data_IF_585261846456
#
_entry.id   IF_585261846456
#
_cell.length_a   1.000
_cell.length_b   1.000
_cell.length_c   1.000
_cell.angle_alpha   90.00
_cell.angle_beta   90.00
_cell.angle_gamma   90.00
#
_symmetry.space_group_name_H-M   'P 1'
#
loop_
_entity.id
_entity.type
_entity.pdbx_description
1 polymer ?
#
# COMPACT_ATOMS: atom_id res chain seq x y z
N UNK A 1 -3.76 14.24 1.45
CA UNK A 1 -3.55 12.19 0.92
C UNK A 1 -3.58 12.87 -0.39
N UNK A 2 -2.57 12.12 -1.41
CA UNK A 2 -3.10 12.01 -2.82
C UNK A 2 -3.96 11.11 -3.18
N UNK A 3 -4.46 10.91 -3.70
CA UNK A 3 -5.51 9.48 -4.35
C UNK A 3 -4.19 8.67 -4.94
N UNK A 4 -4.79 7.07 -4.62
CA UNK A 4 -3.74 6.47 -4.53
C UNK A 4 -2.97 5.84 -3.56
N UNK A 5 -2.86 6.84 -2.55
CA UNK A 5 -2.01 6.13 -0.83
C UNK A 5 -3.01 5.53 -0.55
N UNK A 6 -2.23 4.58 0.65
CA UNK A 6 -1.99 3.22 1.32
C UNK A 6 -2.92 4.46 2.91
N UNK A 7 -4.05 3.57 2.97
CA UNK A 7 -4.70 4.49 5.00
C UNK A 7 -4.85 3.38 5.28
N UNK A 8 -4.43 3.22 6.42
CA UNK A 8 -5.65 2.64 7.55
C UNK A 8 -6.85 3.36 7.93
N UNK A 9 -7.60 2.39 8.58
CA UNK A 9 -8.93 2.80 8.57
C UNK A 9 -9.54 1.77 9.62
N UNK A 10 -9.78 2.09 10.52
CA UNK A 10 -10.48 0.70 11.60
C UNK A 10 -9.41 -0.72 11.85
N UNK A 11 -7.81 0.07 11.42
CA UNK A 11 -7.45 -1.41 11.58
C UNK A 11 -6.86 -2.16 10.19
N UNK A 12 -7.57 -1.63 9.21
CA UNK A 12 -7.60 -2.32 8.34
C UNK A 12 -7.07 -0.93 7.01
N UNK A 13 -6.13 -2.21 6.12
CA UNK A 13 -5.56 -0.86 5.11
C UNK A 13 -6.72 -1.17 3.95
N UNK A 14 -6.39 0.37 2.91
CA UNK A 14 -7.35 0.70 1.85
C UNK A 14 -6.43 1.69 1.21
N UNK A 15 -6.88 1.36 -0.30
CA UNK A 15 -6.39 2.41 -1.07
C UNK A 15 -7.30 3.10 -0.93
N UNK A 16 -7.20 4.97 -1.16
CA UNK A 16 -8.09 6.07 -1.13
C UNK A 16 -8.15 6.19 -2.72
N UNK A 17 -9.07 5.91 -3.05
CA UNK A 17 -9.58 5.96 -4.63
C UNK A 17 -10.76 7.28 -5.57
N UNK A 18 -11.16 7.58 -4.40
CA UNK A 18 -11.90 9.06 -4.72
C UNK A 18 -11.82 10.02 -3.35
N UNK A 19 -11.93 11.39 -3.86
CA UNK A 19 -12.05 12.48 -3.04
C UNK A 19 -13.28 13.19 -4.17
N UNK A 20 -14.15 13.56 -2.89
CA UNK A 20 -15.50 14.27 -3.65
C UNK A 20 -15.81 15.88 -2.94
N UNK A 21 -16.44 16.70 -3.10
CA UNK A 21 -16.75 17.55 -2.67
C UNK A 21 -18.44 17.18 -2.44
N UNK A 22 -19.10 16.06 -0.81
CA UNK A 22 -20.70 15.84 -1.17
C UNK A 22 -21.56 16.59 -1.80
N UNK A 23 -21.22 17.82 -1.45
CA UNK A 23 -22.35 18.87 -2.18
C UNK A 23 -23.81 18.41 -0.75
N UNK A 24 -23.07 18.28 0.50
CA UNK A 24 -24.23 18.23 1.76
C UNK A 24 -23.24 18.29 2.69
N UNK A 25 -23.56 19.80 3.38
CA UNK A 25 -23.05 20.48 4.63
C UNK A 25 -21.68 20.53 4.63
N UNK A 26 -20.99 21.10 3.58
CA UNK A 26 -19.87 21.06 3.40
C UNK A 26 -18.63 19.52 3.42
N UNK A 27 -19.24 18.98 3.89
CA UNK A 27 -18.53 17.57 3.75
C UNK A 27 -17.82 17.04 2.53
N UNK A 28 -16.65 16.12 2.86
CA UNK A 28 -16.00 15.73 1.75
C UNK A 28 -16.09 14.61 1.82
N UNK A 29 -16.65 13.60 0.85
CA UNK A 29 -16.67 12.56 0.50
C UNK A 29 -15.33 11.69 -0.32
N UNK A 30 -15.24 10.79 0.63
CA UNK A 30 -14.12 9.90 0.68
C UNK A 30 -14.21 8.19 0.16
N UNK A 31 -13.88 7.90 -0.72
CA UNK A 31 -14.19 6.55 -1.46
C UNK A 31 -12.63 5.56 -1.11
N UNK A 32 -13.00 4.36 -0.52
CA UNK A 32 -12.07 3.37 0.27
C UNK A 32 -11.90 2.23 -0.50
N UNK A 33 -10.95 1.60 -1.09
CA UNK A 33 -10.84 0.37 -1.45
C UNK A 33 -9.96 -0.46 -0.92
N UNK A 34 -10.61 -1.78 -1.07
CA UNK A 34 -9.77 -3.14 -0.66
C UNK A 34 -9.95 -4.04 -1.78
N UNK A 35 -8.36 -4.56 -1.72
CA UNK A 35 -8.26 -5.11 -2.40
C UNK A 35 -7.94 -6.18 -2.28
N UNK A 36 -7.68 -6.64 -0.83
CA UNK A 36 -8.23 -7.93 -0.23
C UNK A 36 -9.26 -9.05 -0.82
N UNK A 37 -9.01 -10.12 -1.04
CA UNK A 37 -9.98 -11.59 -1.79
C UNK A 37 -10.75 -11.82 -0.23
N UNK A 38 -10.58 -10.71 0.97
CA UNK A 38 -11.11 -11.06 2.22
C UNK A 38 -12.60 -11.15 1.58
N UNK A 39 -13.55 -11.76 1.56
CA UNK A 39 -14.86 -12.75 0.95
C UNK A 39 -16.08 -11.94 1.43
N UNK A 40 -16.10 -10.52 2.30
CA UNK A 40 -16.78 -10.14 3.25
C UNK A 40 -17.30 -8.37 3.21
N UNK A 41 -15.99 -7.93 3.23
CA UNK A 41 -16.59 -6.74 3.52
C UNK A 41 -16.52 -5.21 2.40
N UNK A 42 -17.61 -4.65 2.35
CA UNK A 42 -17.72 -3.41 1.27
C UNK A 42 -16.86 -2.39 1.61
N UNK A 43 -16.66 -1.90 0.34
CA UNK A 43 -15.87 -0.57 0.58
C UNK A 43 -16.24 0.46 1.33
N UNK A 44 -15.53 1.03 2.21
CA UNK A 44 -16.12 2.42 3.56
C UNK A 44 -16.35 3.52 2.06
N UNK A 45 -17.15 4.23 2.10
CA UNK A 45 -17.12 5.33 2.06
C UNK A 45 -17.33 6.34 3.25
N UNK A 46 -16.77 7.19 3.02
CA UNK A 46 -16.38 8.69 4.37
C UNK A 46 -16.96 9.27 4.07
N UNK A 47 -18.00 10.21 5.22
CA UNK A 47 -18.04 11.51 4.83
C UNK A 47 -17.59 12.78 6.08
N UNK A 48 -16.73 13.46 5.96
CA UNK A 48 -15.82 14.25 6.28
C UNK A 48 -15.57 15.43 6.38
N UNK A 49 -15.62 16.62 7.67
CA UNK A 49 -15.75 18.08 7.21
C UNK A 49 -14.50 18.58 7.72
N UNK A 50 -13.93 18.33 8.33
CA UNK A 50 -12.36 19.03 8.28
C UNK A 50 -10.90 17.85 7.93
N UNK A 51 -9.93 18.76 7.76
CA UNK A 51 -8.79 17.72 7.83
C UNK A 51 -8.56 17.11 8.38
N UNK A 52 -8.69 17.63 10.14
CA UNK A 52 -8.10 17.55 11.30
C UNK A 52 -9.38 15.73 11.65
N UNK A 53 -10.33 16.36 11.18
CA UNK A 53 -11.09 14.78 11.16
C UNK A 53 -10.52 13.53 10.40
N UNK A 54 -10.19 13.58 9.33
CA UNK A 54 -9.64 12.93 8.43
C UNK A 54 -8.34 12.39 9.08
N UNK A 55 -7.33 13.03 9.64
CA UNK A 55 -6.12 12.95 10.28
C UNK A 55 -6.44 12.06 11.58
N UNK A 56 -7.41 12.10 12.31
CA UNK A 56 -8.20 11.17 13.25
C UNK A 56 -8.60 9.62 13.01
N UNK A 57 -9.52 9.73 11.73
CA UNK A 57 -9.93 8.50 11.40
C UNK A 57 -8.89 7.77 10.24
N UNK A 58 -7.95 8.62 9.64
CA UNK A 58 -7.13 7.98 8.71
C UNK A 58 -5.68 7.91 8.84
N UNK A 59 -4.96 6.77 9.12
CA UNK A 59 -3.37 6.82 9.63
C UNK A 59 -2.88 6.60 7.98
N UNK A 60 -2.00 7.66 7.62
CA UNK A 60 -1.11 6.80 6.06
C UNK A 60 -0.34 5.93 7.06
N UNK A 61 -0.24 4.63 6.05
CA UNK A 61 0.32 3.58 5.76
C UNK A 61 1.66 3.57 4.89
N UNK A 62 2.72 4.24 5.48
CA UNK A 62 3.85 4.00 4.79
C UNK A 62 4.21 2.76 4.81
N UNK A 63 3.58 1.97 3.89
CA UNK A 63 4.01 0.87 2.79
C UNK A 63 5.96 1.30 2.95
N UNK A 64 6.73 0.99 3.69
CA UNK A 64 8.16 0.88 2.86
C UNK A 64 7.92 0.37 1.50
N UNK A 65 8.50 1.17 0.48
CA UNK A 65 8.66 0.90 -0.73
C UNK A 65 9.62 -0.66 -0.31
N UNK A 66 9.60 -1.50 -0.94
CA UNK A 66 10.66 -2.18 -1.18
C UNK A 66 11.15 -1.52 -2.56
N UNK A 67 11.54 -0.33 -2.19
CA UNK A 67 13.35 -0.19 -2.64
C UNK A 67 14.15 -1.26 -1.88
N UNK A 68 13.85 -2.79 -2.28
CA UNK A 68 14.83 -3.36 -2.33
C UNK A 68 16.22 -2.49 -2.77
N UNK A 69 16.68 -1.73 -2.40
CA UNK A 69 18.03 -1.61 -2.05
C UNK A 69 18.51 -2.57 -1.27
N UNK A 70 18.83 -3.87 -1.86
CA UNK A 70 19.77 -4.85 -1.72
C UNK A 70 20.68 -3.71 -2.03
N UNK A 71 21.66 -4.14 -0.64
CA UNK A 71 22.38 -2.91 0.41
C UNK A 71 23.78 -3.90 -0.72
N UNK A 72 24.11 -4.38 -2.14
CA UNK A 72 24.94 -5.08 -2.73
C UNK A 72 26.41 -4.12 -2.05
N UNK A 73 26.47 -4.56 -0.72
CA UNK A 73 27.90 -4.34 -0.45
C UNK A 73 29.07 -5.25 -0.92
N UNK A 74 29.69 -4.23 -1.70
CA UNK A 74 30.31 -4.35 -2.63
C UNK A 74 31.91 -3.55 -2.52
N UNK A 75 32.75 -4.00 -2.24
CA UNK A 75 33.40 -5.06 -3.51
C UNK A 75 34.29 -6.19 -2.53
N UNK A 76 34.27 -7.31 -3.15
CA UNK A 76 34.90 -8.36 -3.60
C UNK A 76 35.00 -9.75 -3.85
N UNK A 77 35.57 -10.25 -5.27
CA UNK A 77 35.44 -11.38 -5.94
C UNK A 77 33.41 -11.47 -6.40
N UNK A 78 33.81 -11.77 -7.37
CA UNK A 78 32.72 -12.11 -8.74
C UNK A 78 32.91 -13.86 -8.30
N UNK A 79 31.76 -13.78 -7.31
CA UNK A 79 30.94 -15.01 -7.39
C UNK A 79 30.21 -15.09 -8.94
N UNK A 80 30.51 -15.82 -9.63
CA UNK A 80 29.42 -15.93 -10.82
C UNK A 80 28.96 -17.50 -10.51
N UNK A 81 27.70 -17.60 -9.99
CA UNK A 81 26.99 -18.33 -9.78
C UNK A 81 26.85 -19.17 -10.75
N UNK A 82 27.67 -20.65 -11.26
CA UNK A 82 27.49 -21.16 -12.42
C UNK A 82 26.62 -21.99 -12.41
N UNK A 83 25.44 -22.07 -12.89
CA UNK A 83 24.01 -22.56 -12.99
C UNK A 83 24.75 -23.87 -13.70
N UNK A 84 25.64 -24.28 -14.29
CA UNK A 84 25.92 -25.45 -14.94
C UNK A 84 26.18 -26.75 -14.29
N UNK A 85 26.97 -26.55 -12.98
CA UNK A 85 27.30 -27.50 -11.75
C UNK A 85 25.85 -28.64 -11.40
N UNK A 86 24.90 -28.18 -11.52
CA UNK A 86 23.62 -28.75 -10.59
C UNK A 86 23.27 -29.61 -12.08
N UNK A 87 23.58 -29.61 -13.00
CA UNK A 87 23.08 -30.34 -13.87
C UNK A 87 23.81 -31.46 -14.47
N UNK A 88 24.99 -31.83 -13.35
CA UNK A 88 25.98 -32.51 -13.52
C UNK A 88 26.05 -33.76 -12.47
N UNK A 89 25.02 -34.37 -12.10
CA UNK A 89 24.75 -35.74 -11.29
C UNK A 89 23.54 -36.37 -11.74
N UNK A 90 23.57 -36.94 -13.09
CA UNK A 90 23.75 -38.22 -14.17
C UNK A 90 24.39 -39.36 -14.42
N UNK A 91 25.31 -39.81 -13.93
CA UNK A 91 25.64 -41.02 -14.41
C UNK A 91 26.72 -41.62 -13.25
#
# INVERSE_FOLDING_TARGET
YPIGSQVSYKGQVFQLVSIENAQLNDLVRLELFNDSNQLFEENPILYLNSLEEIEQVLSLVELEKEDSEIEIESPSESQEIDLFSYLEEEN
#
